data_IF_176670406892
#
_entry.id   IF_176670406892
#
_cell.length_a   1.000
_cell.length_b   1.000
_cell.length_c   1.000
_cell.angle_alpha   90.00
_cell.angle_beta   90.00
_cell.angle_gamma   90.00
#
_symmetry.space_group_name_H-M   'P 1'
#
loop_
_entity.id
_entity.type
_entity.pdbx_description
1 polymer ?
#
# COMPACT_ATOMS: atom_id res chain seq x y z
N UNK A 1 -18.09 6.67 18.59
CA UNK A 1 -19.02 6.35 17.30
C UNK A 1 -18.38 6.42 16.11
N UNK A 2 -17.91 5.22 15.14
CA UNK A 2 -17.44 4.90 13.97
C UNK A 2 -17.85 5.56 12.43
N UNK A 3 -17.54 7.10 12.27
CA UNK A 3 -17.84 7.20 11.23
C UNK A 3 -17.77 6.51 10.44
N UNK A 4 -19.03 5.94 9.86
CA UNK A 4 -19.63 5.30 8.92
C UNK A 4 -18.66 6.36 7.44
N UNK A 5 -17.56 5.83 6.77
CA UNK A 5 -17.19 6.49 5.47
C UNK A 5 -18.18 6.30 4.68
N UNK A 6 -18.85 6.71 3.87
CA UNK A 6 -19.42 7.02 3.05
C UNK A 6 -18.66 6.56 1.89
N UNK A 7 -18.71 5.22 1.19
CA UNK A 7 -18.01 4.67 0.23
C UNK A 7 -17.99 5.46 -0.67
N UNK A 8 -16.95 6.41 -1.28
CA UNK A 8 -16.93 7.56 -2.45
C UNK A 8 -16.96 6.75 -3.42
N UNK A 9 -17.64 6.74 -4.52
CA UNK A 9 -17.87 5.72 -5.97
C UNK A 9 -16.62 6.75 -6.43
N UNK A 10 -16.20 7.84 -6.28
CA UNK A 10 -15.35 8.74 -6.70
C UNK A 10 -13.49 8.14 -6.86
N UNK A 11 -13.14 7.62 -5.07
CA UNK A 11 -12.43 6.88 -4.98
C UNK A 11 -12.14 5.51 -5.27
N UNK A 12 -13.55 4.71 -5.68
CA UNK A 12 -13.47 3.50 -6.05
C UNK A 12 -13.02 3.36 -7.63
N UNK A 13 -13.59 4.43 -8.42
CA UNK A 13 -13.69 4.10 -9.65
C UNK A 13 -12.06 4.59 -10.27
N UNK A 14 -11.39 5.60 -9.46
CA UNK A 14 -10.22 6.16 -9.95
C UNK A 14 -8.95 5.16 -9.26
N UNK A 15 -9.49 3.96 -7.95
CA UNK A 15 -8.72 2.83 -7.84
C UNK A 15 -8.32 2.15 -8.64
N UNK A 16 -9.30 1.97 -9.42
CA UNK A 16 -9.61 0.61 -10.53
C UNK A 16 -8.69 1.30 -12.08
N UNK A 17 -8.88 2.89 -12.01
CA UNK A 17 -8.65 2.90 -13.45
C UNK A 17 -6.52 3.03 -12.97
N UNK A 18 -6.36 3.35 -11.71
CA UNK A 18 -4.76 3.25 -11.29
C UNK A 18 -4.46 1.96 -11.39
N UNK A 19 -4.98 0.87 -11.06
CA UNK A 19 -5.11 -0.67 -11.65
C UNK A 19 -4.74 -0.87 -12.48
N UNK A 20 -5.90 -0.59 -13.52
CA UNK A 20 -5.15 -0.55 -15.17
C UNK A 20 -3.92 -0.30 -15.94
N UNK A 21 -3.75 1.03 -15.35
CA UNK A 21 -2.31 1.65 -15.67
C UNK A 21 -1.19 0.93 -14.96
N UNK A 22 -1.57 0.41 -14.03
CA UNK A 22 -0.38 -0.23 -13.35
C UNK A 22 -0.14 -1.42 -14.23
N UNK A 23 -1.29 -2.11 -15.04
CA UNK A 23 -1.33 -3.44 -15.81
C UNK A 23 -0.52 -2.83 -17.00
N UNK A 24 -0.21 -1.52 -17.89
CA UNK A 24 -0.09 -1.27 -18.73
C UNK A 24 1.80 -0.35 -18.21
N UNK A 25 2.20 -1.00 -17.38
CA UNK A 25 3.76 -0.44 -17.02
C UNK A 25 3.53 1.41 -16.90
N UNK A 26 1.99 1.92 -16.70
CA UNK A 26 1.92 3.59 -16.32
C UNK A 26 2.41 3.85 -15.21
N UNK A 27 3.43 3.06 -14.19
CA UNK A 27 3.15 3.98 -12.42
C UNK A 27 3.47 5.00 -12.62
N UNK A 28 3.79 5.83 -12.95
CA UNK A 28 4.11 6.98 -12.81
C UNK A 28 2.49 7.80 -12.70
N UNK A 29 2.25 7.77 -14.06
CA UNK A 29 0.20 8.24 -14.07
C UNK A 29 -0.56 7.38 -12.94
N UNK A 30 -0.49 6.34 -12.62
CA UNK A 30 -1.36 5.45 -11.96
C UNK A 30 -0.68 5.91 -10.37
N UNK A 31 0.64 6.64 -9.88
CA UNK A 31 0.91 7.22 -8.80
C UNK A 31 0.00 8.83 -8.44
N UNK A 32 -0.14 9.63 -9.46
CA UNK A 32 -1.09 10.18 -9.56
C UNK A 32 -2.22 10.48 -9.44
N UNK A 33 -2.52 9.10 -9.75
CA UNK A 33 -4.37 8.93 -9.78
C UNK A 33 -4.42 8.10 -8.40
N UNK A 34 -3.85 7.47 -7.17
CA UNK A 34 -3.74 7.47 -6.38
C UNK A 34 -3.70 8.94 -5.28
N UNK A 35 -2.57 9.19 -5.85
CA UNK A 35 -2.38 10.88 -5.03
C UNK A 35 -3.93 11.66 -5.06
N UNK A 36 -4.55 11.86 -6.01
CA UNK A 36 -5.76 11.96 -6.45
C UNK A 36 -7.00 11.52 -5.09
N UNK A 37 -6.96 9.88 -5.13
CA UNK A 37 -7.67 9.32 -4.11
C UNK A 37 -7.53 9.56 -2.83
N UNK A 38 -5.85 10.01 -2.49
CA UNK A 38 -5.88 10.15 -1.15
C UNK A 38 -6.22 11.92 -0.78
N UNK A 39 -5.67 12.30 -1.27
CA UNK A 39 -6.71 13.45 -1.24
C UNK A 39 -8.40 13.68 -0.71
N UNK A 40 -9.32 12.77 -1.58
CA UNK A 40 -10.26 12.92 -1.24
C UNK A 40 -10.66 11.88 0.17
N UNK A 41 -10.17 10.68 0.65
CA UNK A 41 -9.99 9.70 1.42
C UNK A 41 -8.12 9.83 2.06
N UNK A 42 -7.78 10.78 2.59
CA UNK A 42 -6.81 10.03 3.20
C UNK A 42 -6.46 9.18 4.26
N UNK A 43 -7.24 8.43 4.53
CA UNK A 43 -6.80 7.30 5.54
C UNK A 43 -7.30 5.98 4.53
N UNK A 44 -7.04 5.84 3.01
CA UNK A 44 -7.51 5.16 2.24
C UNK A 44 -6.12 3.77 2.36
N UNK A 45 -6.26 2.91 3.20
CA UNK A 45 -5.02 2.13 3.31
C UNK A 45 -4.83 1.44 1.93
N UNK A 46 -5.67 1.00 0.90
CA UNK A 46 -5.35 0.33 0.15
C UNK A 46 -4.92 1.26 -1.28
N UNK A 47 -4.93 2.39 -1.29
CA UNK A 47 -4.53 3.74 -2.47
C UNK A 47 -3.05 3.48 -1.77
N UNK A 48 -2.67 4.01 0.03
CA UNK A 48 -1.39 3.90 0.13
C UNK A 48 -0.75 2.79 -0.16
N UNK A 49 -1.36 1.19 -0.16
CA UNK A 49 -0.50 0.13 -0.72
C UNK A 49 -0.22 0.28 -2.04
N UNK A 50 -1.31 0.61 -2.70
CA UNK A 50 -1.29 0.36 -4.17
C UNK A 50 -0.21 1.43 -5.07
N UNK A 51 -0.57 2.66 -4.37
CA UNK A 51 0.91 3.84 -4.67
C UNK A 51 2.03 3.31 -4.20
N UNK A 52 2.49 2.55 -2.72
CA UNK A 52 3.46 2.02 -2.31
C UNK A 52 4.07 1.12 -3.65
N UNK A 53 3.71 -0.36 -4.19
CA UNK A 53 4.01 -1.28 -5.17
C UNK A 53 3.98 -0.43 -6.87
N UNK A 54 3.32 0.93 -7.10
CA UNK A 54 4.17 1.33 -8.31
C UNK A 54 5.17 1.40 -8.22
N UNK A 55 5.43 2.67 -6.46
CA UNK A 55 6.53 3.43 -6.69
C UNK A 55 7.95 1.98 -6.39
N UNK A 56 7.59 1.00 -5.83
CA UNK A 56 8.37 -0.32 -5.95
C UNK A 56 8.72 -0.76 -7.00
N UNK A 57 7.74 -0.82 -8.10
CA UNK A 57 7.99 -0.72 -9.37
C UNK A 57 8.83 -0.32 -10.17
N UNK A 58 8.65 1.19 -10.10
CA UNK A 58 9.54 1.98 -10.39
C UNK A 58 11.30 2.25 -9.85
N UNK A 59 11.57 1.25 -8.52
CA UNK A 59 12.72 1.51 -8.08
C UNK A 59 12.88 2.53 -6.69
N UNK A 60 11.50 3.14 -6.61
CA UNK A 60 12.19 4.02 -5.58
C UNK A 60 11.15 3.51 -4.54
N UNK A 61 12.34 3.02 -3.89
CA UNK A 61 11.84 1.54 -2.60
C UNK A 61 11.79 2.74 -1.09
N UNK A 62 12.47 3.47 -0.76
CA UNK A 62 12.30 4.05 0.35
C UNK A 62 11.31 4.87 0.23
N UNK A 63 10.70 6.03 -1.21
CA UNK A 63 9.26 6.35 -1.06
C UNK A 63 8.24 5.05 -0.75
N UNK A 64 8.21 4.00 -1.41
CA UNK A 64 7.06 2.88 -1.61
C UNK A 64 7.10 2.56 0.15
N UNK A 65 8.28 2.32 0.94
CA UNK A 65 8.07 2.21 2.17
C UNK A 65 7.32 2.83 3.14
N UNK A 66 7.69 4.37 2.73
CA UNK A 66 6.55 5.46 3.80
C UNK A 66 4.91 5.23 3.02
N UNK A 67 4.83 5.08 1.63
CA UNK A 67 3.64 4.63 1.18
C UNK A 67 3.13 3.05 2.33
N UNK A 68 3.63 2.25 1.95
CA UNK A 68 3.31 0.84 2.99
C UNK A 68 2.98 0.91 4.54
N UNK A 69 3.70 2.02 4.88
CA UNK A 69 3.73 2.67 6.77
C UNK A 69 2.39 3.56 6.82
N UNK A 70 2.00 4.38 5.81
CA UNK A 70 0.83 4.91 5.92
C UNK A 70 -0.22 3.93 6.01
N UNK A 71 0.21 2.94 4.92
CA UNK A 71 -1.07 2.01 4.65
C UNK A 71 -0.93 0.97 6.14
N UNK A 72 -0.52 0.92 6.34
CA UNK A 72 -0.40 0.19 7.65
C UNK A 72 -0.78 1.15 9.17
N UNK A 73 -0.70 2.21 8.89
CA UNK A 73 -1.05 3.27 9.99
C UNK A 73 -2.68 3.12 9.84
N UNK A 74 -3.06 2.69 8.75
CA UNK A 74 -4.32 2.71 8.22
C UNK A 74 -5.46 1.43 8.87
N UNK A 75 -4.43 0.53 7.97
CA UNK A 75 -4.90 -1.24 8.28
C UNK A 75 -3.76 -1.74 9.36
N UNK A 76 -3.59 -1.69 10.41
CA UNK A 76 -2.67 -2.24 11.15
C UNK A 76 -2.32 -3.89 10.66
N UNK A 77 -3.69 -4.69 10.69
CA UNK A 77 -3.10 -5.85 10.05
C UNK A 77 -3.31 -6.74 8.63
N UNK A 78 -2.98 -5.47 7.73
CA UNK A 78 -2.78 -5.72 6.86
C UNK A 78 -1.40 -6.78 5.90
N UNK A 79 -1.54 -7.72 6.10
CA UNK A 79 -0.45 -8.93 6.03
C UNK A 79 -0.12 -8.70 4.29
N UNK A 80 -0.65 -8.28 3.45
CA UNK A 80 -0.06 -8.19 2.25
C UNK A 80 0.94 -7.01 2.00
N UNK A 81 0.32 -5.70 2.46
CA UNK A 81 1.47 -4.47 2.78
C UNK A 81 2.33 -4.99 4.00
N UNK A 82 2.32 -5.51 4.85
CA UNK A 82 3.61 -5.91 5.83
C UNK A 82 4.65 -6.92 5.07
N UNK A 83 4.41 -7.48 3.95
CA UNK A 83 4.27 -8.55 3.44
C UNK A 83 5.62 -7.77 1.95
N UNK A 84 4.96 -7.21 1.49
CA UNK A 84 5.03 -5.88 0.15
C UNK A 84 5.89 -5.12 1.15
N UNK A 85 6.15 -4.42 2.32
CA UNK A 85 6.72 -3.48 2.65
C UNK A 85 8.41 -4.66 3.01
N UNK A 86 7.99 -5.38 3.66
CA UNK A 86 9.10 -6.36 4.09
C UNK A 86 10.65 -6.52 2.73
N UNK A 87 10.09 -6.95 1.97
CA UNK A 87 10.31 -7.59 0.26
C UNK A 87 10.86 -5.75 -0.05
N UNK A 88 10.32 -4.93 -0.31
CA UNK A 88 11.32 -3.79 -0.35
C UNK A 88 12.41 -3.57 0.33
N UNK A 89 12.27 -3.84 1.91
CA UNK A 89 12.89 -3.56 3.16
C UNK A 89 14.35 -4.24 2.58
N UNK A 90 13.93 -5.59 2.01
CA UNK A 90 15.70 -6.70 1.68
C UNK A 90 15.93 -5.73 0.33
N UNK A 91 15.13 -5.52 -0.41
CA UNK A 91 15.47 -5.07 -2.15
C UNK A 91 16.60 -4.02 -1.34
N UNK A 92 16.36 -2.84 -0.46
CA UNK A 92 17.50 -2.22 -0.50
C UNK A 92 18.49 -2.68 0.87
N UNK A 93 18.79 -3.77 1.36
CA UNK A 93 19.56 -4.31 2.01
C UNK A 93 19.30 -4.02 3.92
N UNK A 94 17.85 -3.57 4.02
CA UNK A 94 17.41 -3.38 5.40
C UNK A 94 17.01 -4.99 5.95
N UNK A 95 17.62 -5.99 5.30
CA UNK A 95 17.09 -7.26 5.84
C UNK A 95 16.69 -8.06 7.17
N UNK A 96 17.31 -7.34 8.48
CA UNK A 96 16.24 -7.52 9.53
C UNK A 96 15.29 -6.88 9.51
N UNK A 97 14.91 -5.64 9.61
CA UNK A 97 13.55 -5.00 9.53
C UNK A 97 12.36 -5.89 8.22
N UNK A 98 12.89 -6.20 7.33
CA UNK A 98 12.41 -6.70 6.13
C UNK A 98 11.90 -7.74 6.71
N UNK A 99 12.50 -8.95 7.52
CA UNK A 99 12.34 -10.60 7.88
C UNK A 99 11.29 -10.31 8.94
N UNK A 100 11.37 -8.88 9.51
CA UNK A 100 10.24 -8.51 10.78
C UNK A 100 9.01 -8.41 9.92
N UNK A 101 8.86 -7.79 9.20
CA UNK A 101 7.69 -7.28 8.58
C UNK A 101 6.91 -8.91 8.23
N UNK A 102 7.74 -9.27 7.58
CA UNK A 102 7.18 -10.52 6.62
C UNK A 102 6.56 -11.33 8.01
N UNK A 103 7.10 -11.95 8.85
CA UNK A 103 7.16 -12.83 10.02
C UNK A 103 5.73 -12.38 10.86
N UNK A 104 5.65 -10.85 11.04
CA UNK A 104 4.53 -10.15 11.51
C UNK A 104 3.26 -10.51 10.48
N UNK A 105 3.50 -10.04 8.88
CA UNK A 105 2.03 -10.64 7.97
C UNK A 105 2.23 -11.96 8.35
N UNK A 106 2.40 -13.05 8.21
CA UNK A 106 2.73 -14.92 8.24
C UNK A 106 1.59 -14.42 9.88
N UNK A 107 2.08 -14.29 10.93
CA UNK A 107 1.63 -13.97 11.89
C UNK A 107 -0.10 -13.41 12.15
N UNK A 108 -0.27 -12.36 11.48
CA UNK A 108 -1.41 -12.35 11.02
C UNK A 108 -2.44 -13.17 10.07
N UNK A 109 -2.02 -13.68 9.23
CA UNK A 109 -2.47 -14.11 8.47
C UNK A 109 -2.86 -15.77 8.72
N UNK A 110 -2.17 -16.44 9.98
CA UNK A 110 -2.03 -17.54 10.52
C UNK A 110 -2.50 -17.77 12.01
N UNK A 111 -2.29 -16.55 12.55
CA UNK A 111 -2.55 -16.18 14.14
C UNK A 111 -3.96 -15.85 14.35
N UNK A 112 -5.32 -15.31 13.27
CA UNK A 112 -6.30 -15.41 14.23
C UNK A 112 -7.09 -16.59 14.10
N UNK A 113 -7.13 -17.52 15.35
CA UNK A 113 -8.27 -18.55 15.72
C UNK A 113 -8.85 -18.17 16.54
#
# INVERSE_FOLDING_TARGET
MAKHRERNPFAEITLQQANEMKYRNDYANAIEIYDQVLEIDPQNARAFHSKGNAMDLLGRYEEAISCYESALTCDPNNAETLYNKGVTLCKIGRQSEGVECIEQGVSISFGNQ
#
